data_IF_441762651070
#
_entry.id   IF_441762651070
#
_cell.length_a   1.000
_cell.length_b   1.000
_cell.length_c   1.000
_cell.angle_alpha   90.00
_cell.angle_beta   90.00
_cell.angle_gamma   90.00
#
_symmetry.space_group_name_H-M   'P 1'
#
loop_
_entity.id
_entity.type
_entity.pdbx_description
1 polymer ?
#
# COMPACT_ATOMS: atom_id res chain seq x y z
N UNK A 1 -12.00 -7.90 -34.87
CA UNK A 1 -11.53 -8.16 -33.73
C UNK A 1 -11.67 -8.11 -32.32
N UNK A 2 -11.64 -8.66 -31.25
CA UNK A 2 -11.44 -8.22 -29.64
C UNK A 2 -10.45 -8.53 -29.06
N UNK A 3 -10.01 -7.34 -28.61
CA UNK A 3 -8.67 -7.21 -27.77
C UNK A 3 -9.03 -7.91 -26.47
N UNK A 4 -8.25 -8.31 -25.77
CA UNK A 4 -8.32 -9.52 -24.42
C UNK A 4 -7.08 -9.12 -23.44
N UNK A 5 -7.51 -8.94 -21.92
CA UNK A 5 -6.45 -8.58 -21.38
C UNK A 5 -5.83 -9.86 -20.40
N UNK A 6 -5.69 -10.65 -19.94
CA UNK A 6 -4.88 -11.61 -18.89
C UNK A 6 -3.96 -11.70 -18.37
N UNK A 7 -3.78 -11.55 -16.75
CA UNK A 7 -2.50 -12.06 -15.89
C UNK A 7 -2.53 -13.72 -15.95
N UNK A 8 -0.78 -14.20 -15.98
CA UNK A 8 -1.09 -15.41 -15.36
C UNK A 8 0.84 -15.38 -14.40
N UNK A 9 0.40 -16.80 -13.65
CA UNK A 9 1.81 -16.95 -13.14
C UNK A 9 2.19 -18.44 -13.87
N UNK A 10 3.68 -18.49 -13.82
CA UNK A 10 4.37 -20.07 -14.30
C UNK A 10 5.44 -20.52 -13.84
N UNK A 11 5.57 -21.30 -14.05
CA UNK A 11 6.74 -21.90 -13.25
C UNK A 11 8.09 -21.90 -14.28
N UNK A 12 9.36 -21.67 -13.95
CA UNK A 12 10.72 -22.10 -14.99
C UNK A 12 11.80 -22.16 -14.44
N UNK A 13 12.24 -23.11 -15.23
CA UNK A 13 13.84 -23.58 -15.55
C UNK A 13 14.55 -23.46 -16.28
N UNK A 14 15.75 -22.57 -15.84
CA UNK A 14 16.43 -22.54 -16.88
C UNK A 14 17.02 -24.31 -18.03
N UNK A 15 16.61 -24.23 -19.18
CA UNK A 15 17.10 -25.31 -20.23
C UNK A 15 17.46 -24.93 -21.84
N UNK A 16 18.60 -25.49 -22.13
CA UNK A 16 19.00 -24.96 -23.37
C UNK A 16 17.90 -25.79 -24.64
N UNK A 17 17.86 -25.43 -26.17
CA UNK A 17 17.16 -25.68 -26.76
C UNK A 17 17.48 -27.37 -26.97
N UNK A 18 18.47 -27.70 -26.97
CA UNK A 18 19.06 -29.36 -27.25
C UNK A 18 18.49 -30.01 -26.08
N UNK A 19 18.37 -29.52 -24.86
CA UNK A 19 17.46 -30.25 -23.93
C UNK A 19 16.06 -29.94 -24.09
N UNK A 20 15.93 -29.36 -24.54
CA UNK A 20 13.80 -29.33 -24.76
C UNK A 20 13.62 -30.22 -25.91
N UNK A 21 14.58 -30.49 -27.01
CA UNK A 21 13.90 -31.37 -27.91
C UNK A 21 14.56 -32.79 -27.61
N UNK A 22 15.31 -32.90 -26.94
CA UNK A 22 15.53 -34.38 -26.39
C UNK A 22 14.15 -34.69 -25.47
N UNK A 23 13.41 -33.49 -24.72
CA UNK A 23 12.26 -33.44 -23.96
C UNK A 23 11.06 -33.54 -24.59
N UNK A 24 11.40 -33.63 -25.98
CA UNK A 24 10.22 -33.19 -26.71
C UNK A 24 9.26 -31.72 -27.12
N UNK A 25 9.43 -30.72 -25.96
CA UNK A 25 8.95 -29.45 -25.46
C UNK A 25 8.89 -29.06 -27.03
N UNK A 26 10.07 -29.06 -28.28
CA UNK A 26 9.76 -28.82 -29.36
C UNK A 26 9.41 -29.58 -30.78
N UNK A 27 8.26 -28.70 -31.83
CA UNK A 27 7.70 -29.13 -32.91
C UNK A 27 8.62 -29.09 -33.88
N UNK A 28 9.61 -29.18 -34.12
CA UNK A 28 10.54 -29.28 -35.16
C UNK A 28 12.23 -29.96 -34.98
N UNK A 29 12.90 -30.36 -35.69
CA UNK A 29 14.04 -31.16 -35.87
C UNK A 29 15.31 -29.28 -35.30
N UNK A 30 15.92 -29.65 -34.64
CA UNK A 30 17.15 -28.62 -34.33
C UNK A 30 18.38 -29.15 -34.93
N UNK A 31 19.31 -28.12 -35.46
CA UNK A 31 20.62 -27.76 -36.05
C UNK A 31 21.70 -28.32 -34.77
N UNK A 32 22.75 -28.99 -34.65
CA UNK A 32 23.69 -29.05 -33.56
C UNK A 32 24.18 -27.40 -33.42
N UNK A 33 24.16 -26.60 -33.55
CA UNK A 33 24.36 -25.20 -33.84
C UNK A 33 23.41 -24.39 -32.44
N UNK A 34 22.41 -25.05 -32.80
CA UNK A 34 21.27 -24.62 -31.59
C UNK A 34 20.81 -25.10 -30.89
N UNK A 35 21.63 -26.37 -30.44
CA UNK A 35 21.38 -26.89 -29.21
C UNK A 35 21.66 -26.36 -27.77
N UNK A 36 22.77 -24.90 -27.95
CA UNK A 36 23.17 -24.63 -27.51
C UNK A 36 22.51 -22.88 -27.19
N UNK A 37 21.11 -23.21 -27.57
CA UNK A 37 20.69 -22.20 -27.41
C UNK A 37 19.72 -21.88 -26.10
N UNK A 38 20.03 -21.23 -24.95
CA UNK A 38 19.74 -20.39 -23.92
C UNK A 38 18.42 -20.66 -23.95
N UNK A 39 17.47 -20.50 -22.72
CA UNK A 39 15.93 -20.76 -22.52
C UNK A 39 15.53 -21.27 -21.34
N UNK A 40 14.49 -21.25 -21.31
CA UNK A 40 14.07 -21.75 -20.04
C UNK A 40 12.81 -22.91 -20.60
N UNK A 41 12.28 -23.96 -19.82
CA UNK A 41 11.28 -25.03 -19.53
C UNK A 41 10.02 -23.83 -18.74
N UNK A 42 9.41 -24.00 -19.46
CA UNK A 42 7.97 -23.45 -19.28
C UNK A 42 6.96 -24.01 -18.71
N UNK A 43 6.32 -24.79 -17.40
CA UNK A 43 5.10 -24.71 -16.83
C UNK A 43 4.19 -23.98 -16.90
N UNK A 44 2.99 -24.25 -17.36
CA UNK A 44 1.80 -23.08 -17.18
C UNK A 44 1.10 -23.69 -16.50
N UNK A 45 -0.10 -22.84 -15.98
CA UNK A 45 -1.09 -23.58 -14.76
C UNK A 45 -1.73 -24.90 -15.20
N UNK A 46 -2.51 -24.35 -16.05
CA UNK A 46 -2.97 -25.80 -16.99
C UNK A 46 -2.51 -27.24 -16.98
N UNK A 47 -0.91 -26.75 -16.74
CA UNK A 47 0.05 -28.60 -16.82
C UNK A 47 0.62 -28.51 -18.18
N UNK A 48 0.22 -27.65 -18.93
CA UNK A 48 0.86 -27.47 -20.71
C UNK A 48 2.09 -26.96 -20.27
N UNK A 49 3.19 -27.41 -20.84
CA UNK A 49 4.67 -27.19 -20.71
C UNK A 49 5.29 -26.47 -22.44
N UNK A 50 6.51 -25.95 -22.29
CA UNK A 50 6.91 -25.43 -23.77
C UNK A 50 8.17 -25.05 -22.97
N UNK A 51 9.35 -24.72 -24.11
CA UNK A 51 10.46 -23.77 -24.30
C UNK A 51 10.31 -22.89 -24.88
N UNK A 52 11.05 -21.92 -24.51
CA UNK A 52 11.20 -20.29 -24.87
C UNK A 52 12.09 -19.92 -24.69
N UNK A 53 12.84 -18.89 -25.72
CA UNK A 53 14.45 -18.42 -25.83
C UNK A 53 14.55 -17.48 -24.43
N UNK A 54 15.54 -17.64 -24.16
CA UNK A 54 16.05 -16.73 -22.88
C UNK A 54 15.38 -15.37 -23.21
N UNK A 55 16.00 -14.35 -24.15
CA UNK A 55 15.75 -13.24 -24.23
C UNK A 55 13.99 -12.77 -24.91
N UNK A 56 13.15 -14.05 -25.23
CA UNK A 56 11.92 -13.83 -25.18
C UNK A 56 11.38 -14.00 -23.88
N UNK A 57 11.72 -14.83 -22.99
CA UNK A 57 11.11 -15.20 -21.69
C UNK A 57 11.51 -13.67 -20.83
N UNK A 58 12.37 -13.86 -20.49
CA UNK A 58 13.29 -12.48 -19.83
C UNK A 58 12.55 -11.32 -20.44
N UNK A 59 11.87 -10.53 -21.52
CA UNK A 59 11.23 -9.70 -21.83
C UNK A 59 9.88 -9.88 -21.69
N UNK A 60 9.25 -10.97 -21.31
CA UNK A 60 7.88 -10.98 -20.94
C UNK A 60 7.70 -11.19 -19.69
N UNK A 61 8.45 -11.96 -18.77
CA UNK A 61 8.22 -12.28 -17.79
C UNK A 61 9.53 -11.57 -16.95
N UNK A 62 8.89 -11.60 -15.39
CA UNK A 62 9.96 -11.15 -14.21
C UNK A 62 9.68 -12.45 -13.10
N UNK A 63 10.67 -12.45 -12.22
CA UNK A 63 11.10 -13.45 -11.28
C UNK A 63 9.77 -12.74 -10.25
N UNK A 64 8.94 -13.54 -9.55
CA UNK A 64 8.26 -13.66 -8.69
C UNK A 64 8.13 -14.53 -7.13
N UNK A 65 9.54 -15.33 -6.81
CA UNK A 65 9.44 -16.24 -5.68
C UNK A 65 9.63 -15.45 -4.94
N UNK A 66 10.42 -14.21 -4.48
CA UNK A 66 10.11 -14.08 -3.36
C UNK A 66 9.13 -12.98 -2.72
N UNK A 67 8.65 -12.51 -1.54
CA UNK A 67 7.90 -11.35 -1.34
C UNK A 67 8.37 -9.85 -1.90
N UNK A 68 10.04 -9.67 -1.68
CA UNK A 68 10.65 -8.61 -2.09
C UNK A 68 10.49 -8.15 -3.82
N UNK A 69 10.82 -9.45 -4.49
CA UNK A 69 10.29 -9.50 -6.12
C UNK A 69 9.03 -8.97 -6.52
N UNK A 70 7.61 -9.65 -5.30
CA UNK A 70 6.51 -9.30 -5.92
C UNK A 70 6.04 -7.70 -5.46
N UNK A 71 7.24 -6.98 -4.68
CA UNK A 71 6.51 -5.66 -4.42
C UNK A 71 7.10 -5.22 -5.42
N UNK A 72 8.15 -5.22 -5.79
CA UNK A 72 8.95 -4.74 -7.16
C UNK A 72 8.69 -5.10 -8.22
N UNK A 73 7.68 -5.74 -8.33
CA UNK A 73 7.10 -5.89 -9.56
C UNK A 73 5.80 -4.88 -9.85
N UNK A 74 4.97 -4.77 -8.43
CA UNK A 74 3.83 -4.06 -8.24
C UNK A 74 4.02 -2.69 -8.26
N UNK A 75 5.52 -2.54 -7.83
CA UNK A 75 6.28 -0.90 -7.67
C UNK A 75 6.47 -0.62 -9.41
N UNK A 76 7.26 -1.42 -9.98
CA UNK A 76 7.40 -0.75 -11.58
C UNK A 76 6.43 -0.79 -12.39
N UNK A 77 5.30 -1.60 -11.95
CA UNK A 77 3.86 -1.58 -12.88
C UNK A 77 3.27 0.06 -12.49
N UNK A 78 3.14 -0.13 -11.44
CA UNK A 78 2.00 1.14 -10.46
C UNK A 78 3.45 2.46 -11.15
N UNK A 79 4.90 2.68 -11.06
CA UNK A 79 5.86 3.66 -11.44
C UNK A 79 5.49 3.83 -13.44
N UNK A 80 5.58 2.58 -13.82
CA UNK A 80 4.92 2.91 -15.59
C UNK A 80 3.34 3.13 -16.10
N UNK A 81 2.28 3.23 -15.03
CA UNK A 81 0.96 3.39 -15.20
C UNK A 81 1.13 5.01 -15.28
N UNK A 82 2.28 5.78 -13.43
CA UNK A 82 1.90 6.59 -13.19
C UNK A 82 2.69 7.84 -14.26
N UNK A 83 3.68 7.13 -15.17
CA UNK A 83 4.39 7.88 -16.03
C UNK A 83 3.75 8.11 -17.13
N UNK A 84 2.76 7.17 -17.93
CA UNK A 84 1.90 7.51 -18.85
C UNK A 84 0.81 8.74 -17.83
N UNK A 85 0.35 8.62 -17.47
CA UNK A 85 -0.86 9.72 -17.03
C UNK A 85 0.25 11.50 -16.87
N UNK A 86 1.65 11.05 -16.46
CA UNK A 86 2.23 12.34 -16.37
C UNK A 86 2.40 12.74 -18.19
N UNK A 87 2.87 11.73 -18.74
CA UNK A 87 3.03 11.77 -20.48
C UNK A 87 1.56 12.62 -21.13
N UNK A 88 0.53 12.11 -20.31
CA UNK A 88 -0.85 11.96 -20.74
C UNK A 88 -1.20 14.08 -20.00
N UNK A 89 -0.86 13.84 -19.28
CA UNK A 89 -1.19 15.36 -18.64
C UNK A 89 -0.18 16.37 -19.39
N UNK A 90 0.62 16.45 -20.21
CA UNK A 90 0.95 17.45 -20.94
C UNK A 90 1.05 17.82 -22.29
N UNK A 91 -0.52 16.72 -22.78
CA UNK A 91 -1.70 16.42 -23.78
C UNK A 91 -2.41 17.68 -24.24
N UNK A 92 -2.58 18.30 -25.12
CA UNK A 92 -4.00 19.23 -25.15
C UNK A 92 -5.49 18.25 -25.14
N UNK A 93 -4.91 17.06 -25.40
CA UNK A 93 -6.44 15.88 -24.68
C UNK A 93 -6.98 16.53 -23.51
N UNK A 94 -5.63 16.30 -22.60
CA UNK A 94 -5.98 16.50 -21.03
C UNK A 94 -6.32 17.76 -20.73
N UNK A 95 -5.87 19.19 -21.27
CA UNK A 95 -6.51 20.05 -20.98
C UNK A 95 -7.93 20.16 -21.42
N UNK A 96 -8.30 19.61 -22.65
CA UNK A 96 -9.83 19.80 -23.26
C UNK A 96 -10.96 18.14 -22.40
N UNK A 97 -10.25 17.92 -21.09
CA UNK A 97 -11.26 17.21 -20.25
C UNK A 97 -11.50 17.63 -19.16
N UNK A 98 -13.40 17.47 -19.53
CA UNK A 98 -14.21 17.86 -17.88
C UNK A 98 -13.44 17.87 -17.03
N UNK A 99 -13.51 18.89 -15.98
CA UNK A 99 -12.88 19.56 -14.70
C UNK A 99 -13.07 17.78 -14.47
N UNK A 100 -14.22 17.37 -13.95
CA UNK A 100 -14.29 16.08 -13.51
C UNK A 100 -13.19 14.73 -13.49
N UNK A 101 -13.33 14.37 -14.94
CA UNK A 101 -12.18 13.57 -15.36
C UNK A 101 -11.03 14.15 -15.00
N UNK A 102 -10.61 15.43 -15.39
CA UNK A 102 -9.52 16.05 -15.01
C UNK A 102 -9.19 15.35 -13.33
N UNK A 103 -9.62 15.96 -12.38
CA UNK A 103 -9.92 15.98 -11.00
C UNK A 103 -9.84 13.79 -10.57
N UNK A 104 -10.59 13.39 -11.36
CA UNK A 104 -10.44 12.24 -10.87
C UNK A 104 -9.15 10.73 -11.24
N UNK A 105 -8.59 11.73 -12.69
CA UNK A 105 -7.55 10.74 -13.20
C UNK A 105 -5.76 11.95 -12.30
N UNK A 106 -6.36 13.22 -11.30
CA UNK A 106 -5.33 13.84 -10.40
C UNK A 106 -5.23 12.89 -9.50
N UNK A 107 -6.61 12.46 -8.46
CA UNK A 107 -6.55 12.12 -7.88
C UNK A 107 -6.39 10.46 -7.83
N UNK A 108 -6.41 9.89 -8.96
CA UNK A 108 -5.72 8.39 -9.38
C UNK A 108 -4.51 8.26 -9.46
N UNK A 109 -4.04 9.57 -9.92
CA UNK A 109 -2.01 9.78 -9.98
C UNK A 109 -1.62 9.73 -8.62
N UNK A 110 -2.06 10.45 -7.71
CA UNK A 110 -1.71 10.80 -6.20
C UNK A 110 -1.89 9.58 -5.49
N UNK A 111 -2.97 9.02 -5.60
CA UNK A 111 -3.18 7.53 -5.12
C UNK A 111 -2.14 6.53 -5.40
N UNK A 112 -1.86 6.53 -6.86
CA UNK A 112 -0.90 5.60 -7.28
C UNK A 112 0.34 6.07 -6.44
N UNK A 113 0.77 7.16 -6.71
CA UNK A 113 2.36 7.95 -6.14
C UNK A 113 2.42 7.19 -4.63
N UNK A 114 1.09 7.48 -3.81
CA UNK A 114 1.05 7.12 -2.64
C UNK A 114 1.30 5.72 -2.38
N UNK A 115 0.66 4.87 -2.73
CA UNK A 115 0.89 3.34 -3.32
C UNK A 115 2.37 2.70 -3.49
N UNK A 116 2.94 3.38 -4.32
CA UNK A 116 4.14 2.78 -4.74
C UNK A 116 5.04 3.59 -3.26
N UNK A 117 4.95 4.82 -2.66
CA UNK A 117 5.69 4.84 -1.65
C UNK A 117 5.58 3.93 -0.57
N UNK A 118 4.50 3.12 -0.30
CA UNK A 118 4.17 2.42 1.20
C UNK A 118 4.94 0.70 0.03
N UNK A 119 4.90 0.56 -1.00
CA UNK A 119 5.64 -0.82 -1.78
C UNK A 119 6.82 -0.39 -1.03
N UNK A 120 7.72 0.58 -1.58
CA UNK A 120 8.69 0.87 -1.47
C UNK A 120 9.68 1.02 0.13
N UNK A 121 8.50 1.26 1.08
CA UNK A 121 8.78 1.36 2.19
C UNK A 121 8.42 0.07 2.67
N UNK A 122 7.77 -0.53 2.31
CA UNK A 122 7.57 -1.96 2.67
C UNK A 122 9.67 -3.37 1.99
N UNK A 123 9.64 -2.81 0.63
CA UNK A 123 10.74 -3.50 0.12
C UNK A 123 11.74 -3.40 0.76
N UNK A 124 12.18 -1.99 1.46
CA UNK A 124 13.04 -1.51 2.09
C UNK A 124 13.64 -2.30 3.67
N UNK A 125 11.92 -2.23 4.04
CA UNK A 125 11.91 -3.07 5.35
C UNK A 125 12.08 -4.81 4.99
N UNK A 126 11.39 -5.24 4.20
CA UNK A 126 12.05 -6.70 3.70
C UNK A 126 13.93 -6.58 3.47
N UNK A 127 14.20 -5.62 2.45
CA UNK A 127 15.84 -5.72 2.73
C UNK A 127 16.42 -5.66 3.45
N UNK A 128 16.42 -4.59 4.09
CA UNK A 128 17.54 -4.14 5.37
C UNK A 128 16.97 -4.53 6.84
N UNK A 129 15.83 -5.04 7.08
CA UNK A 129 14.99 -5.19 8.18
C UNK A 129 15.05 -3.85 8.90
N UNK A 130 15.06 -2.33 8.13
CA UNK A 130 14.89 -0.87 8.66
C UNK A 130 13.82 -0.46 7.86
N UNK A 131 13.65 0.55 8.31
CA UNK A 131 12.78 1.27 7.34
C UNK A 131 11.21 1.79 7.86
N UNK A 132 11.59 3.02 8.80
CA UNK A 132 10.44 4.03 9.10
C UNK A 132 9.29 3.79 8.04
N UNK A 133 7.75 3.57 8.13
CA UNK A 133 7.24 4.03 7.19
C UNK A 133 7.04 5.04 7.38
N UNK A 134 7.59 6.63 6.81
CA UNK A 134 7.72 7.89 7.20
C UNK A 134 7.07 8.22 5.23
N UNK A 135 7.08 9.61 5.38
CA UNK A 135 6.79 10.13 4.56
C UNK A 135 5.21 9.82 4.01
N UNK A 136 4.04 9.66 4.72
CA UNK A 136 2.62 9.73 4.20
C UNK A 136 2.23 10.44 4.23
N UNK A 137 0.97 10.65 3.58
CA UNK A 137 0.04 11.51 3.53
C UNK A 137 -0.78 11.58 4.30
N UNK A 138 -1.91 12.25 4.67
CA UNK A 138 -3.05 12.02 5.63
C UNK A 138 -3.56 11.53 5.68
N UNK A 139 -4.11 11.13 3.53
CA UNK A 139 -5.13 10.00 4.04
C UNK A 139 -4.57 8.15 4.27
N UNK A 140 -3.37 8.24 4.13
CA UNK A 140 -2.99 7.05 4.72
C UNK A 140 -2.88 7.06 6.10
N UNK A 141 -2.80 8.00 6.35
CA UNK A 141 -2.47 8.26 8.32
C UNK A 141 -4.03 7.89 8.57
N UNK A 142 -4.83 8.40 7.98
CA UNK A 142 -6.49 8.20 8.27
C UNK A 142 -6.63 6.77 8.11
N UNK A 143 -6.13 5.96 7.37
CA UNK A 143 -6.47 4.32 6.56
C UNK A 143 -5.30 3.48 8.02
N UNK A 144 -4.77 4.15 8.38
CA UNK A 144 -4.02 3.51 9.56
C UNK A 144 -4.51 4.01 10.90
N UNK A 145 -5.01 4.82 11.18
CA UNK A 145 -5.89 5.19 12.25
C UNK A 145 -7.23 4.68 12.45
N UNK A 146 -7.87 3.81 11.26
CA UNK A 146 -8.80 3.57 11.04
C UNK A 146 -8.77 1.90 11.36
N UNK A 147 -7.62 1.59 11.26
CA UNK A 147 -7.22 -0.42 11.18
C UNK A 147 -6.36 0.28 13.16
N UNK A 148 -7.01 1.20 13.92
CA UNK A 148 -6.44 1.50 15.35
C UNK A 148 -4.74 0.72 15.89
N UNK A 149 -3.83 1.62 14.19
CA UNK A 149 -2.54 2.15 14.16
C UNK A 149 -2.59 3.44 15.05
N UNK A 150 -1.13 3.52 15.55
CA UNK A 150 -0.82 4.73 16.04
C UNK A 150 0.31 5.44 14.86
N UNK A 151 -0.32 6.34 14.82
CA UNK A 151 1.00 7.27 14.13
C UNK A 151 1.17 8.76 14.90
N UNK A 152 2.16 9.04 13.68
CA UNK A 152 2.65 10.60 14.50
C UNK A 152 3.17 11.27 13.16
N UNK A 153 3.39 12.92 13.11
CA UNK A 153 4.19 13.62 12.19
C UNK A 153 5.35 14.00 12.57
N UNK A 154 6.54 14.24 11.90
CA UNK A 154 8.27 14.49 11.74
C UNK A 154 7.68 16.15 12.36
N UNK A 155 7.20 16.85 11.15
CA UNK A 155 7.23 18.02 12.07
C UNK A 155 6.78 18.56 13.55
N UNK A 156 6.39 17.69 13.78
CA UNK A 156 5.73 18.19 15.44
C UNK A 156 7.30 17.98 16.24
N UNK A 157 7.38 18.71 17.48
CA UNK A 157 7.78 19.74 18.26
C UNK A 157 8.11 17.72 19.35
N UNK A 158 9.09 16.87 18.37
CA UNK A 158 9.43 15.87 19.16
C UNK A 158 8.90 14.55 18.44
N UNK A 159 9.72 13.02 19.05
CA UNK A 159 8.89 11.98 18.35
C UNK A 159 8.02 11.42 19.49
N UNK A 160 7.91 11.92 20.19
CA UNK A 160 7.42 11.76 21.64
C UNK A 160 5.82 11.99 21.50
N UNK A 161 5.42 12.59 20.36
CA UNK A 161 3.43 12.79 19.90
C UNK A 161 2.95 12.16 19.23
N UNK A 162 2.05 11.15 19.59
CA UNK A 162 2.20 10.67 18.52
C UNK A 162 0.31 10.59 18.74
N UNK A 163 -0.74 10.06 17.58
CA UNK A 163 -2.46 10.44 17.78
C UNK A 163 -2.75 8.61 17.55
N UNK A 164 -3.65 8.41 18.27
CA UNK A 164 -4.36 7.16 17.53
C UNK A 164 -6.29 7.18 17.80
N UNK A 165 -6.82 6.42 17.24
CA UNK A 165 -8.15 6.40 17.51
C UNK A 165 -8.30 5.57 18.38
N UNK A 166 -9.41 6.11 19.73
CA UNK A 166 -10.10 5.68 20.43
C UNK A 166 -11.09 4.02 19.98
N UNK A 167 -10.98 2.92 20.58
CA UNK A 167 -12.62 2.62 20.38
C UNK A 167 -13.85 2.84 21.08
N UNK A 168 -14.49 2.77 20.27
CA UNK A 168 -16.01 3.45 20.38
C UNK A 168 -16.20 2.44 21.56
N UNK A 169 -16.55 3.23 22.85
CA UNK A 169 -17.57 2.67 24.06
C UNK A 169 -18.76 3.32 24.46
N UNK A 170 -19.39 2.62 25.16
CA UNK A 170 -20.55 3.17 25.78
C UNK A 170 -20.07 2.77 27.36
N UNK A 171 -20.18 4.26 28.02
CA UNK A 171 -20.09 4.02 29.52
C UNK A 171 -21.65 3.94 30.34
N UNK A 172 -21.44 2.75 31.27
CA UNK A 172 -22.76 2.92 31.56
C UNK A 172 -23.01 3.53 33.09
N UNK A 173 -24.42 3.39 33.37
CA UNK A 173 -24.41 4.23 35.17
C UNK A 173 -23.98 3.90 36.14
N UNK A 174 -23.41 2.51 35.93
CA UNK A 174 -22.61 1.85 37.30
C UNK A 174 -21.49 2.44 37.64
N UNK A 175 -20.87 2.78 36.21
CA UNK A 175 -19.47 3.59 35.72
C UNK A 175 -19.78 4.93 35.87
N UNK A 176 -20.47 5.75 35.44
CA UNK A 176 -20.42 7.12 35.55
C UNK A 176 -20.11 8.02 36.85
N UNK A 177 -20.70 7.73 37.70
CA UNK A 177 -20.40 8.26 39.31
C UNK A 177 -18.92 8.27 39.85
N UNK A 178 -18.38 7.26 39.42
CA UNK A 178 -16.83 6.48 39.53
C UNK A 178 -15.90 7.53 38.84
N UNK A 179 -16.55 8.09 37.51
CA UNK A 179 -15.93 8.25 36.49
C UNK A 179 -14.59 10.15 36.89
N UNK A 180 -13.42 9.72 37.39
CA UNK A 180 -12.55 10.90 37.59
C UNK A 180 -12.77 12.22 36.54
N UNK A 181 -12.68 11.81 35.47
CA UNK A 181 -12.45 12.52 34.47
C UNK A 181 -13.73 13.67 34.05
N UNK A 182 -14.78 13.31 34.77
CA UNK A 182 -16.37 14.60 35.03
C UNK A 182 -16.86 15.10 36.61
N UNK A 183 -16.69 16.48 36.41
CA UNK A 183 -17.19 17.33 37.61
C UNK A 183 -18.41 16.52 37.90
N UNK A 184 -18.70 17.19 39.52
CA UNK A 184 -20.35 16.57 40.24
C UNK A 184 -21.21 16.93 39.07
N UNK A 185 -21.70 17.88 38.67
CA UNK A 185 -22.74 18.93 38.45
C UNK A 185 -22.74 17.91 36.97
N UNK A 186 -21.64 17.48 35.78
CA UNK A 186 -21.92 16.72 34.82
C UNK A 186 -22.42 15.79 35.18
N UNK A 187 -22.19 14.59 36.26
CA UNK A 187 -22.56 13.29 36.64
C UNK A 187 -23.95 13.77 37.14
N UNK A 188 -24.46 14.24 37.81
CA UNK A 188 -25.71 14.73 38.30
C UNK A 188 -27.02 14.93 36.99
N UNK A 189 -26.53 15.59 35.69
CA UNK A 189 -26.97 15.79 34.51
C UNK A 189 -26.99 14.66 34.07
N UNK A 190 -26.06 13.59 33.66
CA UNK A 190 -25.94 12.76 32.93
C UNK A 190 -26.82 11.55 33.27
N UNK A 191 -26.83 11.09 35.02
CA UNK A 191 -27.95 10.74 35.46
C UNK A 191 -28.99 11.03 35.54
N UNK A 192 -29.20 12.71 35.55
CA UNK A 192 -31.06 12.48 35.05
C UNK A 192 -31.18 12.03 33.57
N UNK A 193 -30.39 12.04 33.11
CA UNK A 193 -31.50 11.78 31.71
C UNK A 193 -30.46 10.41 31.36
N UNK A 194 -30.14 10.49 30.16
CA UNK A 194 -29.72 9.10 29.69
C UNK A 194 -28.69 7.84 30.41
N UNK A 195 -28.34 7.91 31.52
CA UNK A 195 -27.40 7.35 31.76
C UNK A 195 -26.37 6.98 31.22
N UNK A 196 -25.55 7.09 30.53
CA UNK A 196 -24.64 6.91 29.58
C UNK A 196 -24.22 7.72 28.79
N UNK A 197 -23.10 7.30 28.82
CA UNK A 197 -22.08 8.28 27.81
C UNK A 197 -21.61 7.49 26.67
N UNK A 198 -21.72 7.75 25.58
CA UNK A 198 -21.48 6.85 24.24
C UNK A 198 -20.38 8.23 23.33
N UNK A 199 -19.24 7.22 23.58
CA UNK A 199 -17.56 7.84 22.43
C UNK A 199 -17.81 6.81 21.11
N UNK A 200 -17.59 8.62 20.32
CA UNK A 200 -17.75 7.48 19.11
C UNK A 200 -16.75 8.95 18.57
N UNK A 201 -15.97 7.83 17.12
CA UNK A 201 -14.98 8.73 16.46
C UNK A 201 -14.18 9.55 16.76
N UNK A 202 -13.41 9.27 18.11
CA UNK A 202 -12.43 10.22 18.92
C UNK A 202 -10.92 9.53 18.59
N UNK A 203 -10.49 10.24 18.50
CA UNK A 203 -8.62 10.40 18.35
C UNK A 203 -8.24 10.93 19.74
N UNK A 204 -6.99 11.02 19.99
CA UNK A 204 -6.14 11.21 21.42
C UNK A 204 -5.29 11.16 20.40
N UNK A 205 -4.59 13.04 20.80
CA UNK A 205 -2.99 13.38 20.50
C UNK A 205 -2.69 13.07 22.26
N UNK A 206 -1.60 11.98 22.01
CA UNK A 206 -0.77 12.10 22.96
C UNK A 206 0.77 12.11 23.63
N UNK A 207 0.99 12.61 24.21
CA UNK A 207 2.30 13.10 24.93
C UNK A 207 2.91 11.88 25.31
N UNK A 208 3.96 10.97 24.81
CA UNK A 208 4.38 9.90 25.85
C UNK A 208 5.46 10.09 26.65
N UNK A 209 5.85 10.99 26.75
CA UNK A 209 7.06 11.72 27.73
C UNK A 209 6.74 12.13 28.65
N UNK A 210 5.23 12.70 28.66
CA UNK A 210 4.67 13.76 29.90
C UNK A 210 3.15 12.81 30.25
N UNK A 211 2.46 11.94 29.23
CA UNK A 211 1.18 11.20 29.75
C UNK A 211 0.59 12.41 29.30
N UNK A 212 0.19 13.54 28.79
CA UNK A 212 -0.56 14.02 28.48
C UNK A 212 -1.30 13.69 27.17
N UNK A 213 -2.68 13.70 27.66
CA UNK A 213 -3.34 13.24 26.43
C UNK A 213 -4.68 14.07 26.32
N UNK A 214 -4.93 14.76 24.81
CA UNK A 214 -5.80 15.50 24.52
C UNK A 214 -6.77 15.18 23.46
N UNK A 215 -7.83 15.85 22.91
CA UNK A 215 -8.36 15.75 22.12
C UNK A 215 -7.67 16.25 20.74
N UNK A 216 -7.56 14.91 19.65
CA UNK A 216 -7.37 15.65 18.49
C UNK A 216 -8.09 16.00 17.68
N UNK A 217 -7.92 16.91 17.16
CA UNK A 217 -9.02 17.73 16.09
C UNK A 217 -7.26 17.69 14.29
N UNK A 218 -7.71 17.21 13.61
CA UNK A 218 -6.55 17.41 12.55
C UNK A 218 -6.86 18.98 12.01
N UNK A 219 -5.56 19.92 12.22
CA UNK A 219 -5.67 21.14 11.73
C UNK A 219 -5.31 20.93 10.07
N UNK A 220 -5.63 22.05 9.54
CA UNK A 220 -5.79 22.32 7.96
C UNK A 220 -3.89 22.28 7.55
N UNK A 221 -3.08 22.25 8.00
CA UNK A 221 -1.73 21.92 8.31
C UNK A 221 -1.27 20.30 8.33
N UNK A 222 -2.41 19.73 9.54
CA UNK A 222 -2.12 18.36 8.85
C UNK A 222 -3.06 17.90 8.20
N UNK A 223 -3.88 17.95 7.57
CA UNK A 223 -4.27 17.39 6.55
C UNK A 223 -3.82 17.62 5.31
N UNK A 224 -2.80 18.56 4.99
CA UNK A 224 -1.74 18.65 4.25
C UNK A 224 -0.77 18.15 4.08
N UNK A 225 -0.50 17.75 5.20
CA UNK A 225 0.99 17.14 5.74
C UNK A 225 1.10 16.10 4.49
N UNK A 226 2.38 15.83 4.46
CA UNK A 226 3.13 14.54 4.16
C UNK A 226 3.99 14.03 4.47
N UNK A 227 4.09 14.22 6.12
CA UNK A 227 5.09 13.96 6.82
C UNK A 227 4.79 13.01 7.92
N UNK A 228 3.78 12.41 7.74
CA UNK A 228 2.85 11.44 8.51
C UNK A 228 3.86 10.47 8.63
N UNK A 229 3.90 9.34 9.62
CA UNK A 229 4.94 8.51 10.06
C UNK A 229 4.24 7.23 10.66
N UNK A 230 4.06 5.76 10.68
CA UNK A 230 3.76 4.89 11.81
C UNK A 230 4.45 4.74 12.67
N UNK A 231 3.72 4.68 14.02
CA UNK A 231 4.70 4.24 14.90
C UNK A 231 4.85 2.83 15.08
N UNK A 232 6.26 2.58 14.81
CA UNK A 232 6.34 1.37 14.59
C UNK A 232 7.19 0.51 16.14
N UNK A 233 7.11 -0.89 16.26
CA UNK A 233 7.47 -1.22 17.52
C UNK A 233 9.27 -0.97 17.89
#
# INVERSE_FOLDING_TARGET
MKKYIGTKTLNAEPMTKGEAYDRSLLRGGITPVEREILGYHVVYPDGYESWSPKDVFDAAYNVADTLLDRLNIEYKELDKKAGKIVEFRLTEAYKNLRDTDRAMLDVQFDTMIACMGILGSRSTSVETGQGGFCGLDFGTAIHLLERGYVIRRSGWNGKDIVVFKQVPSSIKSDIIPNMQSLPLKAKELIMAGNKRIDYTSQCLIYNTKTGRADSWVPSISDVFAHDWELVAD
#
